data_IF_370460409433
#
_entry.id   IF_370460409433
#
_cell.length_a   1.000
_cell.length_b   1.000
_cell.length_c   1.000
_cell.angle_alpha   90.00
_cell.angle_beta   90.00
_cell.angle_gamma   90.00
#
_symmetry.space_group_name_H-M   'P 1'
#
loop_
_entity.id
_entity.type
_entity.pdbx_description
1 polymer ?
#
# COMPACT_ATOMS: atom_id res chain seq x y z
N UNK A 1 -33.19 -5.24 17.42
CA UNK A 1 -33.33 -3.74 17.10
C UNK A 1 -31.96 -4.29 15.95
N UNK A 2 -30.45 -4.14 15.76
CA UNK A 2 -29.97 -4.13 14.34
C UNK A 2 -30.02 -5.07 13.50
N UNK A 3 -30.04 -6.52 14.18
CA UNK A 3 -30.90 -7.88 13.16
C UNK A 3 -31.77 -7.37 12.49
N UNK A 4 -32.61 -6.41 12.34
CA UNK A 4 -33.77 -6.71 11.71
C UNK A 4 -33.12 -5.06 10.62
N UNK A 5 -32.11 -4.50 10.50
CA UNK A 5 -31.57 -3.35 9.84
C UNK A 5 -30.64 -4.03 9.10
N UNK A 6 -29.96 -4.87 9.22
CA UNK A 6 -28.37 -5.33 8.10
C UNK A 6 -28.70 -6.49 7.87
N UNK A 7 -27.94 -6.37 6.62
CA UNK A 7 -28.28 -8.31 6.17
C UNK A 7 -26.99 -8.85 6.06
N UNK A 8 -25.76 -8.84 6.53
CA UNK A 8 -24.59 -9.81 6.99
C UNK A 8 -24.86 -9.54 8.55
N UNK A 9 -24.56 -10.32 9.29
CA UNK A 9 -24.17 -11.00 10.79
C UNK A 9 -22.69 -11.54 10.71
N UNK A 10 -21.68 -11.09 11.38
CA UNK A 10 -20.92 -11.98 11.10
C UNK A 10 -20.31 -12.02 12.78
N UNK A 11 -20.30 -13.35 13.51
CA UNK A 11 -20.16 -13.83 15.01
C UNK A 11 -18.78 -14.51 15.04
N UNK A 12 -18.25 -14.21 16.02
CA UNK A 12 -16.92 -13.88 16.72
C UNK A 12 -16.72 -14.49 17.55
N UNK A 13 -17.61 -14.68 18.71
CA UNK A 13 -17.37 -14.49 19.81
C UNK A 13 -17.08 -16.13 20.30
N UNK A 14 -15.69 -16.12 20.80
CA UNK A 14 -15.10 -17.98 21.12
C UNK A 14 -14.13 -17.62 22.76
N UNK A 15 -14.12 -18.35 23.26
CA UNK A 15 -14.04 -18.55 25.03
C UNK A 15 -13.22 -19.90 24.53
N UNK A 16 -11.87 -20.28 24.75
CA UNK A 16 -11.24 -20.49 24.61
C UNK A 16 -11.46 -22.24 25.87
N UNK A 17 -11.79 -23.54 25.27
CA UNK A 17 -12.52 -24.67 26.38
C UNK A 17 -14.03 -24.21 26.70
N UNK A 18 -14.87 -23.45 26.47
CA UNK A 18 -16.04 -23.42 26.59
C UNK A 18 -16.99 -23.31 25.58
N UNK A 19 -18.18 -23.42 25.50
CA UNK A 19 -18.73 -23.34 24.59
C UNK A 19 -19.17 -21.95 24.17
N UNK A 20 -19.38 -21.35 22.62
CA UNK A 20 -19.58 -20.54 22.72
C UNK A 20 -20.94 -19.53 23.20
N UNK A 21 -21.37 -18.32 23.32
CA UNK A 21 -22.04 -18.45 23.83
C UNK A 21 -23.46 -17.49 22.87
N UNK A 22 -24.72 -17.97 23.27
CA UNK A 22 -25.51 -17.63 21.81
C UNK A 22 -25.85 -15.85 21.91
N UNK A 23 -25.06 -15.70 20.71
CA UNK A 23 -25.64 -14.37 20.72
C UNK A 23 -26.56 -13.55 19.77
N UNK A 24 -26.50 -14.49 18.46
CA UNK A 24 -27.91 -14.38 17.49
C UNK A 24 -29.13 -15.61 18.02
N UNK A 25 -30.41 -14.94 18.77
CA UNK A 25 -31.59 -16.29 19.11
C UNK A 25 -32.10 -16.13 17.78
N UNK A 26 -33.36 -17.03 18.12
CA UNK A 26 -34.18 -17.60 16.56
C UNK A 26 -35.11 -15.74 16.72
N UNK A 27 -35.21 -15.26 17.34
CA UNK A 27 -36.37 -13.61 17.50
C UNK A 27 -35.36 -12.87 16.56
N UNK A 28 -34.27 -12.92 16.63
CA UNK A 28 -33.08 -12.29 16.24
C UNK A 28 -33.08 -12.82 14.32
N UNK A 29 -32.93 -14.17 14.26
CA UNK A 29 -32.76 -14.46 13.13
C UNK A 29 -34.62 -14.18 12.14
N UNK A 30 -35.55 -14.45 12.69
CA UNK A 30 -36.49 -14.26 12.33
C UNK A 30 -36.98 -12.79 11.69
N UNK A 31 -36.12 -11.58 12.55
CA UNK A 31 -36.62 -10.41 12.56
C UNK A 31 -35.20 -9.59 11.66
N UNK A 32 -34.37 -10.86 10.74
CA UNK A 32 -33.60 -10.52 9.75
C UNK A 32 -34.06 -10.51 8.03
N UNK A 33 -33.79 -9.71 7.14
CA UNK A 33 -34.89 -10.12 6.53
C UNK A 33 -34.33 -11.30 5.71
N UNK A 34 -35.79 -12.12 4.48
CA UNK A 34 -35.36 -12.68 3.44
C UNK A 34 -34.10 -12.88 2.63
N UNK A 35 -32.90 -13.68 2.47
CA UNK A 35 -31.68 -13.75 1.58
C UNK A 35 -30.49 -13.30 2.85
N UNK A 36 -30.73 -12.67 3.64
CA UNK A 36 -29.83 -12.56 4.62
C UNK A 36 -28.97 -13.36 4.72
N UNK A 37 -27.99 -13.15 5.58
CA UNK A 37 -26.44 -14.16 5.79
C UNK A 37 -25.72 -14.06 7.27
N UNK A 38 -25.55 -15.32 7.87
CA UNK A 38 -25.08 -14.68 9.00
C UNK A 38 -23.69 -15.73 8.91
N UNK A 39 -22.73 -15.18 9.30
CA UNK A 39 -21.38 -16.12 9.10
C UNK A 39 -20.62 -16.79 10.27
N UNK A 40 -21.20 -17.65 11.08
CA UNK A 40 -20.66 -18.00 12.21
C UNK A 40 -18.93 -18.22 12.74
N UNK A 41 -17.97 -17.65 12.99
CA UNK A 41 -16.95 -18.21 12.90
C UNK A 41 -16.83 -19.27 14.22
N UNK A 42 -17.62 -18.86 15.21
CA UNK A 42 -17.11 -19.52 16.37
C UNK A 42 -18.37 -21.11 16.39
N UNK A 43 -18.62 -21.24 14.74
CA UNK A 43 -19.02 -22.75 15.27
C UNK A 43 -18.75 -23.82 15.43
N UNK A 44 -17.06 -24.08 15.44
CA UNK A 44 -16.34 -25.21 16.03
C UNK A 44 -16.38 -25.53 17.59
N UNK A 45 -17.01 -24.55 18.07
CA UNK A 45 -17.18 -24.42 19.81
C UNK A 45 -18.95 -24.42 20.26
N UNK A 46 -19.92 -24.30 19.13
CA UNK A 46 -21.22 -24.65 19.45
C UNK A 46 -22.37 -23.52 19.14
N UNK A 47 -21.41 -22.34 17.93
CA UNK A 47 -21.67 -21.62 17.15
C UNK A 47 -22.33 -20.10 18.31
N UNK A 48 -22.13 -19.20 17.52
CA UNK A 48 -23.24 -17.67 18.11
C UNK A 48 -24.33 -17.31 17.97
N UNK A 49 -24.91 -18.73 16.52
CA UNK A 49 -26.36 -18.38 16.04
C UNK A 49 -26.90 -20.11 16.43
N UNK A 50 -28.09 -19.24 16.96
CA UNK A 50 -29.18 -20.39 17.50
C UNK A 50 -29.03 -22.05 16.73
N UNK A 51 -29.53 -21.71 15.20
CA UNK A 51 -29.80 -22.62 13.90
C UNK A 51 -28.08 -22.75 13.89
N UNK A 52 -27.14 -22.55 14.41
CA UNK A 52 -25.81 -22.91 13.72
C UNK A 52 -25.03 -24.51 13.57
N UNK A 53 -24.91 -25.21 12.51
CA UNK A 53 -24.45 -26.50 12.41
C UNK A 53 -23.17 -26.31 11.94
N UNK A 54 -21.89 -27.14 12.60
CA UNK A 54 -20.60 -27.12 12.20
C UNK A 54 -20.77 -28.12 11.04
N UNK A 55 -19.84 -27.22 10.03
CA UNK A 55 -19.49 -27.53 8.20
C UNK A 55 -20.77 -27.60 7.45
N UNK A 56 -21.60 -26.77 8.21
CA UNK A 56 -23.07 -26.68 7.21
C UNK A 56 -23.32 -25.55 6.62
N UNK A 57 -24.22 -25.44 5.62
CA UNK A 57 -25.11 -23.89 5.26
C UNK A 57 -26.70 -24.00 6.06
N UNK A 58 -27.32 -23.52 6.98
CA UNK A 58 -28.24 -23.79 7.30
C UNK A 58 -29.13 -22.67 6.66
N UNK A 59 -30.75 -23.50 6.09
CA UNK A 59 -31.27 -21.92 5.92
C UNK A 59 -32.53 -22.27 6.83
N UNK A 60 -32.75 -21.21 7.31
CA UNK A 60 -34.32 -20.56 8.61
C UNK A 60 -35.19 -20.84 7.35
N UNK A 61 -36.30 -21.00 8.35
CA UNK A 61 -37.42 -20.66 7.97
C UNK A 61 -37.96 -19.49 7.02
N UNK A 62 -37.30 -18.56 7.67
CA UNK A 62 -37.61 -16.79 6.92
C UNK A 62 -36.64 -16.99 6.09
N UNK A 63 -35.56 -17.42 5.17
CA UNK A 63 -34.98 -17.63 4.36
C UNK A 63 -33.40 -16.63 4.84
N UNK A 64 -32.85 -16.91 5.75
CA UNK A 64 -31.35 -16.14 6.36
C UNK A 64 -30.68 -17.48 5.91
N UNK A 65 -29.60 -17.53 5.53
CA UNK A 65 -28.42 -18.35 5.50
C UNK A 65 -27.35 -18.38 6.86
N UNK A 66 -27.45 -19.26 7.33
CA UNK A 66 -26.41 -19.46 7.93
C UNK A 66 -25.16 -20.47 7.97
N UNK A 67 -24.15 -20.00 7.71
CA UNK A 67 -22.52 -20.45 7.47
C UNK A 67 -21.87 -20.51 8.63
N UNK A 68 -21.70 -22.19 8.62
CA UNK A 68 -21.21 -22.81 10.26
C UNK A 68 -19.98 -23.61 9.65
N UNK A 69 -19.36 -23.59 8.67
CA UNK A 69 -17.81 -23.80 8.21
C UNK A 69 -16.70 -23.47 9.47
N UNK A 70 -16.20 -24.65 9.73
CA UNK A 70 -15.23 -24.69 10.96
C UNK A 70 -14.01 -25.01 10.56
N UNK A 71 -13.53 -24.79 9.25
CA UNK A 71 -12.51 -25.05 8.09
C UNK A 71 -11.90 -24.04 7.39
N UNK A 72 -12.54 -22.43 8.30
CA UNK A 72 -12.43 -21.30 7.23
C UNK A 72 -11.40 -21.26 6.49
N UNK A 73 -9.81 -21.02 7.25
CA UNK A 73 -8.43 -21.07 6.92
C UNK A 73 -7.84 -22.08 6.27
N UNK A 74 -8.29 -23.15 5.88
CA UNK A 74 -8.40 -24.16 5.13
C UNK A 74 -8.81 -23.67 3.32
N UNK A 75 -10.06 -22.94 2.94
CA UNK A 75 -10.49 -22.67 2.34
C UNK A 75 -10.10 -20.93 1.43
N UNK A 76 -8.40 -21.09 2.39
CA UNK A 76 -7.66 -20.05 1.74
C UNK A 76 -6.50 -20.24 1.78
N UNK A 77 -5.91 -21.59 1.75
CA UNK A 77 -5.46 -22.17 1.57
C UNK A 77 -3.84 -21.86 1.70
N UNK A 78 -3.58 -21.07 0.81
CA UNK A 78 -2.28 -20.51 0.11
C UNK A 78 -1.71 -18.95 0.97
N UNK A 79 -2.56 -18.38 1.27
CA UNK A 79 -2.73 -17.08 2.41
C UNK A 79 -2.19 -17.88 3.50
N UNK A 80 -3.14 -18.81 4.33
CA UNK A 80 -2.61 -19.41 5.55
C UNK A 80 -1.86 -20.37 5.13
N UNK A 81 -1.31 -20.71 4.79
CA UNK A 81 0.21 -21.60 4.55
C UNK A 81 1.41 -20.31 4.36
N UNK A 82 1.21 -19.20 4.00
CA UNK A 82 2.21 -18.62 4.03
C UNK A 82 2.21 -17.62 5.46
N UNK A 83 1.03 -17.34 5.97
CA UNK A 83 1.12 -16.72 7.64
C UNK A 83 1.62 -17.28 8.86
N UNK A 84 1.06 -19.03 8.23
CA UNK A 84 1.43 -20.00 9.71
C UNK A 84 3.11 -20.01 9.35
N UNK A 85 3.48 -20.22 8.13
CA UNK A 85 5.16 -20.77 7.72
C UNK A 85 5.73 -19.65 8.35
N UNK A 86 5.34 -18.16 7.58
CA UNK A 86 5.63 -17.00 8.55
C UNK A 86 6.30 -16.84 10.08
N UNK A 87 4.74 -17.43 10.40
CA UNK A 87 4.91 -17.42 12.45
C UNK A 87 5.67 -18.66 12.77
N UNK A 88 5.85 -19.68 12.06
CA UNK A 88 6.99 -21.05 12.36
C UNK A 88 8.11 -20.63 12.04
N UNK A 89 8.66 -19.65 11.18
CA UNK A 89 9.89 -19.34 10.62
C UNK A 89 10.70 -18.31 12.07
N UNK A 90 9.29 -17.00 12.31
CA UNK A 90 9.63 -16.60 13.34
C UNK A 90 9.88 -17.16 14.88
N UNK A 91 9.03 -17.95 14.68
CA UNK A 91 8.94 -18.46 15.78
C UNK A 91 10.41 -19.19 16.35
N UNK A 92 11.16 -20.17 15.15
CA UNK A 92 12.38 -20.72 15.30
C UNK A 92 13.13 -20.01 15.33
N UNK A 93 13.32 -18.82 14.82
CA UNK A 93 14.36 -17.33 14.61
C UNK A 93 14.07 -17.00 16.20
N UNK A 94 13.14 -17.05 17.36
CA UNK A 94 13.04 -16.47 18.65
C UNK A 94 13.25 -17.41 19.68
N UNK A 95 13.41 -18.46 19.28
CA UNK A 95 13.45 -19.95 20.21
C UNK A 95 15.22 -19.85 19.92
N UNK A 96 15.73 -19.69 19.47
CA UNK A 96 17.38 -19.13 19.04
C UNK A 96 17.57 -19.27 17.52
N UNK A 97 18.69 -18.17 17.24
CA UNK A 97 19.69 -17.77 17.68
C UNK A 97 18.78 -15.96 18.37
N UNK A 98 18.07 -15.61 18.23
CA UNK A 98 17.71 -14.32 18.45
C UNK A 98 18.09 -13.97 20.15
N UNK A 99 17.07 -14.86 20.84
CA UNK A 99 16.98 -15.08 22.35
C UNK A 99 18.38 -15.07 23.20
N UNK A 100 19.09 -16.47 22.31
CA UNK A 100 20.16 -16.81 22.88
C UNK A 100 21.54 -15.61 22.56
N UNK A 101 21.34 -15.02 21.24
CA UNK A 101 22.27 -14.17 20.66
C UNK A 101 23.57 -15.14 19.87
N UNK A 102 23.69 -16.48 19.52
CA UNK A 102 24.29 -16.49 18.74
C UNK A 102 23.56 -17.60 17.45
N UNK A 103 24.26 -16.91 16.59
CA UNK A 103 24.12 -16.79 14.89
C UNK A 103 24.20 -18.32 14.65
N UNK A 104 23.44 -18.95 13.68
CA UNK A 104 23.32 -19.74 13.39
C UNK A 104 23.54 -21.28 13.93
N UNK A 105 23.18 -21.14 15.40
CA UNK A 105 23.11 -22.43 16.46
C UNK A 105 21.40 -22.20 16.63
N UNK A 106 20.85 -23.36 16.96
CA UNK A 106 19.92 -23.95 17.11
C UNK A 106 19.88 -24.26 18.47
N UNK A 107 19.52 -23.42 19.67
CA UNK A 107 19.65 -23.54 20.95
C UNK A 107 18.22 -22.89 22.01
N UNK A 108 17.34 -23.72 22.35
CA UNK A 108 16.24 -23.39 23.02
C UNK A 108 16.89 -22.63 24.15
N UNK A 109 16.55 -21.00 24.27
CA UNK A 109 16.42 -20.26 25.24
C UNK A 109 15.27 -20.36 26.34
N UNK A 110 16.37 -20.86 27.44
CA UNK A 110 14.76 -20.83 28.77
C UNK A 110 14.62 -20.17 29.46
N UNK A 111 15.07 -18.86 29.44
CA UNK A 111 15.40 -17.49 30.44
C UNK A 111 14.15 -16.56 29.42
N UNK A 112 13.97 -16.94 28.29
CA UNK A 112 12.85 -16.21 27.37
C UNK A 112 11.43 -16.72 27.73
N UNK A 113 10.58 -15.32 28.28
CA UNK A 113 9.53 -15.26 28.59
C UNK A 113 8.22 -16.12 27.85
N UNK A 114 8.28 -15.75 26.20
CA UNK A 114 7.76 -16.25 25.08
C UNK A 114 8.33 -17.82 24.54
N UNK A 115 9.48 -18.35 24.73
CA UNK A 115 9.69 -19.42 24.74
C UNK A 115 9.65 -20.30 26.13
N UNK A 116 9.36 -19.87 26.81
CA UNK A 116 9.49 -21.07 28.41
C UNK A 116 7.78 -21.18 28.07
N UNK A 117 7.00 -20.02 27.69
CA UNK A 117 5.40 -20.23 27.30
C UNK A 117 4.79 -21.41 26.43
N UNK A 118 5.75 -20.81 25.45
CA UNK A 118 5.42 -22.47 24.50
C UNK A 118 5.86 -23.46 24.93
N UNK A 119 6.74 -23.91 25.63
CA UNK A 119 7.36 -25.07 25.63
C UNK A 119 6.85 -26.11 26.61
N UNK A 120 6.00 -26.96 26.34
CA UNK A 120 5.06 -27.82 27.06
C UNK A 120 5.16 -29.03 27.77
N UNK A 121 6.80 -29.42 26.72
CA UNK A 121 7.62 -30.71 27.22
C UNK A 121 8.97 -30.41 26.89
N UNK A 122 10.17 -30.67 27.27
CA UNK A 122 11.72 -30.75 27.38
C UNK A 122 12.17 -32.12 27.74
N UNK A 123 12.94 -32.34 27.23
CA UNK A 123 13.73 -33.51 27.77
C UNK A 123 12.95 -34.71 28.46
N UNK A 124 12.04 -34.67 27.47
CA UNK A 124 11.00 -35.98 28.51
C UNK A 124 10.36 -35.56 29.63
N UNK A 125 10.25 -34.33 30.49
CA UNK A 125 9.77 -33.73 31.06
C UNK A 125 8.44 -33.18 30.50
N UNK A 126 7.00 -33.40 30.99
CA UNK A 126 6.04 -32.47 31.19
C UNK A 126 6.50 -31.39 32.53
N UNK A 127 6.21 -29.83 31.32
CA UNK A 127 5.97 -28.40 31.58
C UNK A 127 4.45 -27.80 31.86
N UNK A 128 3.64 -28.56 31.07
CA UNK A 128 2.15 -27.76 31.25
C UNK A 128 1.65 -28.89 32.34
N UNK A 129 1.00 -28.24 33.23
CA UNK A 129 0.72 -26.60 33.25
C UNK A 129 1.80 -26.24 34.70
N UNK A 130 2.48 -27.01 35.43
CA UNK A 130 3.43 -26.48 36.80
C UNK A 130 4.14 -25.88 36.48
N UNK A 131 4.93 -25.99 35.31
CA UNK A 131 6.41 -24.76 34.85
C UNK A 131 5.78 -23.99 33.69
N UNK A 132 5.04 -23.53 33.36
CA UNK A 132 4.27 -22.60 32.46
C UNK A 132 3.81 -21.34 33.56
N UNK A 133 4.17 -20.22 33.64
CA UNK A 133 3.65 -19.20 34.44
C UNK A 133 2.74 -18.31 33.32
N UNK A 134 1.89 -18.78 33.27
CA UNK A 134 0.67 -17.81 32.47
C UNK A 134 1.15 -16.36 32.51
N UNK A 135 1.61 -16.12 31.09
CA UNK A 135 1.93 -14.35 30.80
C UNK A 135 0.91 -13.43 31.07
N UNK A 136 1.45 -12.82 32.53
CA UNK A 136 0.45 -11.85 32.79
C UNK A 136 0.96 -10.31 31.71
N UNK A 137 0.15 -10.36 30.95
CA UNK A 137 0.22 -9.38 30.01
C UNK A 137 0.80 -7.82 30.98
N UNK A 138 1.80 -7.37 30.83
CA UNK A 138 2.07 -6.13 31.09
C UNK A 138 0.85 -5.44 31.73
N UNK A 139 0.66 -4.63 33.04
CA UNK A 139 -0.88 -3.81 33.01
C UNK A 139 -0.93 -2.70 32.16
N UNK A 140 -1.69 -3.03 31.08
CA UNK A 140 -2.00 -2.04 30.35
C UNK A 140 -1.58 -1.06 30.43
N UNK A 141 -0.53 0.06 29.88
CA UNK A 141 -0.44 1.08 30.45
C UNK A 141 -1.83 1.81 31.03
N UNK A 142 -1.31 2.45 32.26
CA UNK A 142 -2.30 2.55 32.83
C UNK A 142 -2.68 3.76 32.19
N UNK A 143 -3.82 4.28 31.33
CA UNK A 143 -4.79 5.29 31.20
C UNK A 143 -4.26 6.14 32.72
N UNK A 144 -3.64 7.00 32.10
CA UNK A 144 -3.55 8.22 32.87
C UNK A 144 -5.43 8.09 33.10
N UNK A 145 -6.55 8.00 33.80
CA UNK A 145 -7.26 8.93 34.44
C UNK A 145 -6.36 10.42 34.85
N UNK A 146 -7.12 11.24 33.74
CA UNK A 146 -6.52 12.57 33.85
C UNK A 146 -6.88 12.61 35.01
N UNK A 147 -6.06 12.99 36.00
CA UNK A 147 -6.25 13.20 37.40
C UNK A 147 -6.57 14.55 37.02
N UNK A 148 -7.91 15.04 36.95
CA UNK A 148 -8.12 16.47 37.20
C UNK A 148 -7.42 17.41 38.03
N UNK A 149 -6.32 17.18 37.79
CA UNK A 149 -5.24 18.40 38.40
C UNK A 149 -5.69 19.58 38.13
N UNK A 150 -6.72 20.46 39.36
CA UNK A 150 -6.76 21.44 39.55
C UNK A 150 -5.29 22.89 39.35
N UNK A 151 -4.61 22.36 38.10
CA UNK A 151 -3.80 23.46 37.46
C UNK A 151 -4.58 24.81 37.25
N UNK A 152 -3.95 25.26 37.92
CA UNK A 152 -4.65 27.26 37.83
C UNK A 152 -4.90 27.25 36.37
N UNK A 153 -6.04 28.15 35.76
CA UNK A 153 -5.78 28.40 34.66
C UNK A 153 -4.04 28.86 33.92
N UNK A 154 -3.11 29.77 34.94
CA UNK A 154 -2.04 30.34 34.39
C UNK A 154 -0.98 29.17 34.83
N UNK A 155 -0.83 28.21 34.96
CA UNK A 155 0.19 26.77 34.98
C UNK A 155 -0.25 25.94 33.71
N UNK A 156 -1.43 26.00 33.10
CA UNK A 156 -2.28 25.41 31.95
C UNK A 156 -1.99 25.97 31.10
N UNK A 157 -1.91 27.70 31.15
CA UNK A 157 -1.74 28.48 29.63
C UNK A 157 -0.12 28.45 29.50
N UNK A 158 0.62 28.46 30.85
CA UNK A 158 2.14 28.78 30.97
C UNK A 158 2.64 27.32 30.27
N UNK A 159 2.08 25.95 30.06
CA UNK A 159 2.44 24.60 30.03
C UNK A 159 2.13 24.42 28.22
N UNK A 160 1.02 25.02 27.77
CA UNK A 160 0.47 25.40 26.04
C UNK A 160 1.50 26.45 25.72
N UNK A 161 2.21 27.28 26.42
CA UNK A 161 2.71 28.27 25.96
C UNK A 161 4.28 27.75 25.84
N UNK A 162 4.49 26.48 26.62
CA UNK A 162 6.20 26.16 26.14
C UNK A 162 5.55 25.10 25.49
N UNK A 163 4.73 24.28 25.54
CA UNK A 163 4.78 23.54 24.17
C UNK A 163 4.84 23.82 22.69
N UNK A 164 3.53 25.20 22.82
CA UNK A 164 3.71 25.85 21.52
C UNK A 164 5.27 26.20 20.95
N UNK A 165 5.89 27.42 21.77
CA UNK A 165 7.10 27.12 22.03
C UNK A 165 8.09 26.62 21.28
N UNK A 166 7.87 25.30 22.08
CA UNK A 166 9.04 24.51 21.25
C UNK A 166 8.57 23.91 20.09
N UNK A 167 7.23 23.93 19.44
CA UNK A 167 6.78 23.80 18.13
C UNK A 167 7.36 24.78 17.31
N UNK A 168 7.23 25.72 17.57
CA UNK A 168 7.22 27.44 17.07
C UNK A 168 9.03 27.20 16.86
N UNK A 169 10.08 26.83 17.95
CA UNK A 169 11.49 26.04 17.50
C UNK A 169 11.77 25.27 16.45
N UNK A 170 11.30 24.04 16.99
CA UNK A 170 11.44 23.13 16.02
C UNK A 170 10.94 23.42 14.61
N UNK A 171 10.14 23.89 14.45
CA UNK A 171 9.45 24.07 12.79
C UNK A 171 11.03 25.34 12.28
N UNK A 172 10.84 26.73 13.08
CA UNK A 172 11.45 27.80 12.57
C UNK A 172 13.13 27.13 12.32
N UNK A 173 13.84 25.77 12.95
CA UNK A 173 14.77 25.25 13.34
C UNK A 173 15.02 24.47 11.56
N UNK A 174 13.66 23.89 11.22
CA UNK A 174 13.97 23.45 10.44
C UNK A 174 13.92 24.09 8.90
N UNK A 175 12.91 25.16 9.10
CA UNK A 175 12.48 26.31 7.92
C UNK A 175 14.06 26.91 8.00
N UNK A 176 15.24 26.94 8.74
CA UNK A 176 16.24 28.00 8.73
C UNK A 176 17.32 27.52 8.05
N UNK A 177 17.10 25.49 8.14
CA UNK A 177 17.92 24.44 8.11
C UNK A 177 17.37 24.38 6.46
N UNK A 178 16.70 24.45 5.68
CA UNK A 178 16.38 24.39 4.27
C UNK A 178 16.23 25.58 3.65
N UNK A 179 16.28 26.92 4.43
CA UNK A 179 16.83 27.94 3.71
C UNK A 179 18.18 28.49 3.13
N UNK A 180 18.89 28.09 4.25
CA UNK A 180 20.26 27.68 4.53
C UNK A 180 20.75 26.76 3.23
N UNK A 181 20.54 25.70 3.26
CA UNK A 181 20.72 24.37 2.00
C UNK A 181 20.28 25.27 0.92
N UNK A 182 18.97 25.62 0.75
CA UNK A 182 19.37 26.63 -0.67
C UNK A 182 19.77 28.05 -1.41
N UNK A 183 20.57 28.64 -0.19
CA UNK A 183 21.40 29.79 -0.23
C UNK A 183 22.68 28.83 -0.10
N UNK A 184 23.21 27.57 0.34
CA UNK A 184 23.72 26.93 0.00
C UNK A 184 24.09 26.34 -1.63
N UNK A 185 23.36 25.55 -1.76
CA UNK A 185 22.94 24.89 -3.24
C UNK A 185 23.04 26.38 -4.34
N UNK A 186 22.80 27.49 -4.35
CA UNK A 186 23.17 28.81 -5.04
C UNK A 186 24.21 29.09 -5.04
N UNK A 187 24.89 28.77 -3.64
CA UNK A 187 26.10 29.32 -3.56
C UNK A 187 27.50 28.35 -4.51
N UNK A 188 26.79 27.26 -4.57
CA UNK A 188 28.01 25.90 -4.87
C UNK A 188 27.39 25.32 -6.75
N UNK A 189 26.55 25.91 -7.07
CA UNK A 189 25.52 25.76 -8.70
C UNK A 189 26.50 26.58 -9.64
N UNK A 190 27.32 25.74 -10.44
CA UNK A 190 28.06 26.79 -11.64
C UNK A 190 26.90 27.01 -12.73
N UNK A 191 25.98 26.45 -12.73
CA UNK A 191 25.05 26.69 -14.07
C UNK A 191 23.82 27.26 -13.74
N UNK A 192 22.91 28.02 -14.39
CA UNK A 192 21.62 28.74 -14.21
C UNK A 192 21.05 27.33 -14.68
N UNK A 193 21.53 26.10 -15.61
CA UNK A 193 20.65 25.60 -15.73
C UNK A 193 20.51 23.93 -13.81
N UNK A 194 21.29 24.15 -13.46
CA UNK A 194 20.86 23.47 -12.40
C UNK A 194 19.80 23.82 -11.72
N UNK A 195 19.94 25.44 -11.48
CA UNK A 195 19.10 26.07 -10.65
C UNK A 195 17.29 25.82 -11.07
N UNK A 196 17.36 26.05 -12.06
CA UNK A 196 16.03 25.66 -12.90
C UNK A 196 15.40 24.71 -12.58
N UNK A 197 16.14 23.17 -12.98
CA UNK A 197 16.13 22.08 -12.48
C UNK A 197 15.83 21.90 -10.73
N UNK A 198 16.60 22.78 -9.89
CA UNK A 198 16.80 22.35 -8.70
C UNK A 198 14.97 23.30 -8.00
N UNK A 199 14.24 24.22 -8.89
CA UNK A 199 12.97 24.68 -9.01
C UNK A 199 11.91 23.59 -9.47
N UNK A 200 11.89 22.90 -10.96
CA UNK A 200 11.53 22.10 -11.32
C UNK A 200 11.15 20.34 -10.34
N UNK A 201 12.55 20.71 -9.75
CA UNK A 201 12.27 19.55 -8.44
C UNK A 201 11.53 19.84 -7.30
N UNK A 202 11.51 20.98 -6.68
CA UNK A 202 10.84 21.79 -5.93
C UNK A 202 9.64 21.80 -6.43
N UNK A 203 8.64 22.27 -6.96
CA UNK A 203 7.40 22.53 -7.75
C UNK A 203 7.05 21.18 -7.70
N UNK A 204 7.53 20.26 -8.46
CA UNK A 204 7.22 18.88 -8.56
C UNK A 204 7.05 17.96 -7.78
N UNK A 205 8.06 18.24 -6.41
CA UNK A 205 8.09 17.37 -4.99
C UNK A 205 6.54 18.35 -4.24
N UNK A 206 6.39 19.03 -4.46
CA UNK A 206 5.23 19.82 -3.98
C UNK A 206 3.45 19.46 -4.53
N UNK A 207 3.56 19.44 -5.96
CA UNK A 207 2.79 18.90 -6.68
C UNK A 207 2.46 17.21 -6.12
N UNK A 208 3.68 16.45 -6.00
CA UNK A 208 3.49 14.97 -6.33
C UNK A 208 2.97 15.40 -4.37
N UNK A 209 3.54 15.83 -3.69
CA UNK A 209 2.74 15.78 -1.90
C UNK A 209 1.56 15.83 -2.10
N UNK A 210 0.64 17.13 -3.13
CA UNK A 210 -0.90 17.58 -3.05
C UNK A 210 -1.61 16.54 -3.50
N UNK A 211 -0.98 15.72 -4.42
CA UNK A 211 -1.61 14.83 -5.45
C UNK A 211 -1.77 13.84 -4.39
N UNK A 212 -0.31 13.21 -3.69
CA UNK A 212 -0.59 11.42 -3.20
C UNK A 212 -1.25 11.73 -2.01
N UNK A 213 -1.51 13.38 -1.23
CA UNK A 213 -2.09 13.13 -0.23
C UNK A 213 -4.23 13.62 -0.66
N UNK A 214 -4.47 13.95 -2.14
CA UNK A 214 -5.71 13.57 -2.35
C UNK A 214 -6.53 12.24 -2.36
N UNK A 215 -5.23 11.23 -2.82
CA UNK A 215 -5.86 10.04 -3.10
C UNK A 215 -6.73 9.17 -1.58
N UNK A 216 -8.26 8.53 -2.16
CA UNK A 216 -8.52 7.67 -1.70
C UNK A 216 -8.10 6.99 -1.20
N UNK A 217 -8.51 6.37 0.51
CA UNK A 217 -7.81 5.54 1.25
C UNK A 217 -7.66 3.91 0.88
N UNK A 218 -9.22 3.48 0.06
CA UNK A 218 -9.60 2.46 -0.41
C UNK A 218 -8.86 2.10 -1.98
N UNK A 219 -8.16 3.52 -2.36
CA UNK A 219 -7.02 3.08 -3.72
C UNK A 219 -5.62 3.10 -3.47
N UNK A 220 -5.24 3.56 -2.39
CA UNK A 220 -3.65 2.99 -1.97
C UNK A 220 -3.19 1.98 -2.33
N UNK A 221 -3.62 0.67 -2.18
CA UNK A 221 -2.61 -0.36 -3.16
C UNK A 221 -3.02 -0.11 -4.51
N UNK A 222 -4.08 0.11 -5.59
CA UNK A 222 -3.60 0.60 -6.73
C UNK A 222 -2.72 2.39 -6.84
N UNK A 223 -2.71 2.53 -6.40
CA UNK A 223 -1.57 4.22 -5.89
C UNK A 223 -0.44 3.37 -6.13
N UNK A 224 0.06 2.48 -4.92
CA UNK A 224 1.51 2.10 -5.18
C UNK A 224 1.97 0.62 -6.42
N UNK A 225 0.72 0.16 -6.83
CA UNK A 225 1.20 0.14 -8.27
C UNK A 225 1.49 1.19 -9.59
N UNK A 226 0.40 2.37 -9.13
CA UNK A 226 0.50 3.17 -10.56
C UNK A 226 2.00 4.06 -9.96
N UNK A 227 2.74 4.21 -9.23
CA UNK A 227 3.35 4.79 -8.59
C UNK A 227 4.56 3.78 -9.06
N UNK A 228 4.49 2.37 -9.36
CA UNK A 228 5.60 1.34 -9.67
C UNK A 228 5.69 1.56 -10.84
N UNK A 229 4.59 1.83 -12.00
CA UNK A 229 4.83 1.34 -13.08
C UNK A 229 5.13 3.24 -13.48
N UNK A 230 4.87 4.02 -13.34
CA UNK A 230 5.69 5.67 -13.56
C UNK A 230 7.10 5.49 -13.70
N UNK A 231 7.60 4.99 -11.93
CA UNK A 231 8.93 4.52 -11.91
C UNK A 231 9.94 3.94 -12.80
N UNK A 232 9.23 2.92 -13.44
CA UNK A 232 9.85 2.80 -14.66
C UNK A 232 10.31 3.75 -15.83
N UNK A 233 10.09 4.80 -15.78
CA UNK A 233 10.64 6.24 -16.61
C UNK A 233 11.97 5.77 -16.44
N UNK A 234 12.61 5.42 -15.65
CA UNK A 234 14.04 5.18 -15.82
C UNK A 234 14.48 4.29 -17.16
N UNK A 235 13.58 3.99 -17.78
CA UNK A 235 13.80 3.75 -19.42
C UNK A 235 14.17 4.99 -20.13
N UNK A 236 14.30 6.56 -19.98
CA UNK A 236 14.51 7.26 -20.25
C UNK A 236 16.01 7.39 -20.34
N UNK A 237 16.50 7.47 -19.21
CA UNK A 237 17.89 6.94 -18.73
C UNK A 237 18.21 6.37 -19.76
N UNK A 238 18.10 5.50 -19.60
CA UNK A 238 18.91 3.96 -20.38
C UNK A 238 18.56 4.15 -22.12
N UNK A 239 17.72 4.93 -22.46
CA UNK A 239 17.55 4.94 -23.48
C UNK A 239 18.61 6.49 -24.38
N UNK A 240 18.58 7.22 -23.16
CA UNK A 240 19.69 8.45 -23.56
C UNK A 240 21.15 7.65 -23.64
N UNK A 241 21.36 6.83 -22.56
CA UNK A 241 22.61 6.12 -22.88
C UNK A 241 23.09 5.29 -23.90
N UNK A 242 21.87 4.95 -24.73
CA UNK A 242 22.06 4.35 -25.98
C UNK A 242 22.45 5.06 -27.30
N UNK A 243 21.90 5.82 -26.87
CA UNK A 243 22.26 7.37 -27.94
C UNK A 243 23.22 7.52 -27.96
N UNK A 244 23.87 7.64 -26.91
CA UNK A 244 25.55 8.82 -26.29
C UNK A 244 26.71 7.64 -27.13
N UNK A 245 27.56 8.34 -27.99
CA UNK A 245 28.61 8.05 -28.53
C UNK A 245 28.91 7.67 -29.50
N UNK A 246 29.81 8.02 -30.36
CA UNK A 246 30.65 7.52 -32.02
C UNK A 246 30.56 6.39 -32.26
N UNK A 247 29.90 5.20 -31.44
CA UNK A 247 30.10 3.84 -31.83
C UNK A 247 28.63 3.21 -31.95
N UNK A 248 27.51 4.32 -31.71
CA UNK A 248 26.05 3.80 -31.89
C UNK A 248 25.65 3.71 -33.25
N UNK A 249 26.58 2.65 -34.00
CA UNK A 249 26.18 2.21 -35.66
C UNK A 249 25.13 0.73 -35.53
N UNK A 250 25.54 0.37 -34.77
CA UNK A 250 25.56 -1.43 -34.53
C UNK A 250 23.84 -1.76 -34.02
N UNK A 251 23.41 -2.49 -34.35
CA UNK A 251 21.89 -3.36 -33.70
C UNK A 251 22.53 -3.70 -32.39
N UNK A 252 23.39 -3.94 -31.97
CA UNK A 252 24.20 -4.69 -30.80
C UNK A 252 25.29 -3.99 -30.30
N UNK A 253 24.97 -4.00 -28.09
CA UNK A 253 25.51 -2.82 -27.85
C UNK A 253 26.74 -3.53 -27.79
N UNK A 254 27.84 -2.18 -27.86
CA UNK A 254 29.23 -2.55 -28.06
C UNK A 254 30.33 -1.83 -26.84
N UNK A 255 29.76 -1.19 -25.97
CA UNK A 255 30.07 -0.52 -25.00
C UNK A 255 29.56 -1.06 -23.77
N UNK A 256 30.35 -1.12 -22.79
CA UNK A 256 30.01 -1.51 -21.50
C UNK A 256 29.08 -0.28 -20.86
N UNK A 257 29.04 0.55 -21.28
CA UNK A 257 27.57 1.51 -21.03
C UNK A 257 26.26 1.38 -21.77
N UNK A 258 26.36 0.89 -23.17
CA UNK A 258 25.58 0.63 -23.77
C UNK A 258 24.50 -0.61 -23.42
N UNK A 259 25.83 -1.41 -22.81
CA UNK A 259 25.00 -2.89 -21.93
C UNK A 259 24.51 -2.42 -21.15
N UNK A 260 24.64 -1.34 -20.09
CA UNK A 260 23.78 -1.10 -19.28
C UNK A 260 22.65 0.09 -19.46
N UNK A 261 22.45 0.42 -20.48
CA UNK A 261 21.59 1.41 -20.92
C UNK A 261 20.37 0.48 -21.15
N UNK A 262 20.82 -1.10 -22.22
CA UNK A 262 20.01 -1.38 -22.44
C UNK A 262 19.11 -2.59 -21.53
N UNK A 263 20.02 -3.46 -20.40
CA UNK A 263 19.58 -3.40 -19.78
C UNK A 263 18.46 -2.55 -18.89
N UNK A 264 18.62 -1.79 -18.13
CA UNK A 264 18.18 -0.69 -17.41
C UNK A 264 16.63 -0.49 -18.40
N UNK A 265 16.82 -0.31 -19.67
CA UNK A 265 15.49 -0.09 -20.72
C UNK A 265 14.72 -1.03 -20.88
N UNK A 266 15.54 -2.54 -20.21
CA UNK A 266 14.16 -3.67 -20.97
C UNK A 266 14.01 -3.60 -19.27
N UNK A 267 14.56 -3.58 -18.20
CA UNK A 267 13.84 -3.91 -17.11
C UNK A 267 12.67 -3.00 -16.86
N UNK A 268 12.77 -1.27 -17.16
CA UNK A 268 12.27 -0.55 -17.09
C UNK A 268 10.89 -0.78 -17.81
N UNK A 269 10.91 -1.54 -18.70
CA UNK A 269 9.47 -2.29 -19.87
C UNK A 269 8.98 -2.96 -18.81
N UNK A 270 9.46 -4.06 -18.14
CA UNK A 270 8.50 -4.86 -17.42
C UNK A 270 8.25 -3.92 -16.00
N UNK A 271 8.99 -3.23 -15.68
CA UNK A 271 7.96 -2.25 -14.59
C UNK A 271 6.98 -1.57 -15.07
N UNK A 272 6.96 -0.80 -16.47
CA UNK A 272 5.64 -0.39 -17.14
C UNK A 272 4.87 -1.17 -17.52
N UNK A 273 5.48 -2.29 -18.11
CA UNK A 273 3.70 -2.98 -18.75
C UNK A 273 3.60 -3.78 -17.36
N UNK A 274 4.07 -4.42 -16.60
CA UNK A 274 3.45 -5.05 -15.23
C UNK A 274 2.98 -3.90 -14.64
N UNK A 275 2.91 -2.82 -14.04
CA UNK A 275 2.27 -1.85 -13.20
C UNK A 275 1.03 -1.74 -13.52
N UNK A 276 1.30 -1.06 -15.24
CA UNK A 276 0.16 -0.62 -15.88
C UNK A 276 -1.04 -1.80 -15.49
N UNK A 277 -0.74 -2.94 -16.68
CA UNK A 277 -1.54 -4.25 -16.30
C UNK A 277 -2.47 -4.49 -15.22
N UNK A 278 -1.26 -4.53 -13.92
CA UNK A 278 -1.46 -4.90 -12.20
C UNK A 278 -2.66 -3.86 -11.88
N UNK A 279 -2.33 -2.34 -12.10
CA UNK A 279 -2.90 -1.31 -11.65
C UNK A 279 -4.33 -1.59 -12.41
N UNK A 280 -4.66 -1.75 -13.67
CA UNK A 280 -6.12 -1.82 -14.61
C UNK A 280 -6.24 -3.10 -13.80
N UNK A 281 -5.89 -4.37 -13.56
CA UNK A 281 -7.04 -5.31 -12.81
C UNK A 281 -7.25 -5.02 -11.56
N UNK A 282 -6.52 -4.50 -11.12
CA UNK A 282 -6.71 -4.11 -9.04
C UNK A 282 -7.78 -2.77 -9.55
N UNK A 283 -8.17 -2.21 -10.49
CA UNK A 283 -9.03 -1.40 -10.61
C UNK A 283 -10.38 -1.63 -11.36
N UNK A 284 -10.28 -2.72 -12.27
CA UNK A 284 -11.86 -3.31 -12.59
C UNK A 284 -12.21 -4.18 -11.19
N UNK A 285 -11.71 -4.46 -10.40
CA UNK A 285 -12.31 -4.97 -9.05
C UNK A 285 -13.50 -4.00 -8.35
N UNK A 286 -13.02 -3.22 -8.78
CA UNK A 286 -13.82 -1.45 -8.01
C UNK A 286 -15.28 -1.54 -9.23
N UNK A 287 -15.32 -1.78 -10.36
CA UNK A 287 -16.38 -1.85 -11.00
C UNK A 287 -17.43 -2.78 -11.04
N UNK A 288 -18.76 -2.20 -10.61
CA UNK A 288 -19.62 -3.06 -10.50
C UNK A 288 -20.62 -3.29 -11.37
N UNK A 289 -21.36 -4.42 -11.54
CA UNK A 289 -22.62 -4.93 -12.79
C UNK A 289 -23.10 -4.08 -13.82
N UNK A 290 -23.55 -2.70 -12.75
CA UNK A 290 -24.56 -1.67 -12.93
C UNK A 290 -23.95 -0.22 -13.05
N UNK A 291 -22.65 -0.12 -13.10
CA UNK A 291 -22.12 0.86 -13.72
C UNK A 291 -22.10 1.25 -15.23
N UNK A 292 -22.50 2.36 -15.50
CA UNK A 292 -22.38 2.50 -17.35
C UNK A 292 -21.05 2.13 -17.76
N UNK A 293 -20.49 1.89 -19.29
CA UNK A 293 -19.71 1.94 -19.83
C UNK A 293 -18.84 2.74 -20.13
N UNK A 294 -17.36 2.43 -20.12
CA UNK A 294 -16.63 3.35 -20.02
C UNK A 294 -15.96 3.61 -21.38
N UNK A 295 -15.94 4.56 -22.12
CA UNK A 295 -15.30 5.01 -23.03
C UNK A 295 -13.98 5.24 -23.37
N UNK A 296 -13.12 4.91 -22.37
CA UNK A 296 -11.51 5.23 -22.40
C UNK A 296 -10.80 5.04 -23.40
N UNK A 297 -10.95 4.43 -24.55
CA UNK A 297 -10.02 4.56 -25.90
C UNK A 297 -10.58 5.47 -26.32
N UNK A 298 -11.63 6.68 -25.85
CA UNK A 298 -11.36 7.63 -26.86
C UNK A 298 -10.56 8.42 -26.15
N UNK A 299 -9.40 8.27 -25.60
CA UNK A 299 -8.67 8.97 -24.91
C UNK A 299 -6.93 8.68 -26.22
N UNK A 300 -7.48 7.54 -26.47
CA UNK A 300 -6.37 7.88 -27.59
C UNK A 300 -6.04 8.39 -28.44
N UNK A 301 -7.42 9.45 -28.95
CA UNK A 301 -7.48 10.34 -29.77
C UNK A 301 -6.32 11.39 -29.57
N UNK A 302 -6.41 12.25 -28.31
CA UNK A 302 -5.29 13.11 -27.76
C UNK A 302 -4.33 12.86 -28.02
N UNK A 303 -3.80 11.35 -27.18
CA UNK A 303 -2.41 10.81 -27.25
C UNK A 303 -2.08 10.61 -28.35
N UNK A 304 -2.74 10.03 -29.28
CA UNK A 304 -2.09 9.72 -31.09
C UNK A 304 -2.08 10.79 -31.68
N UNK A 305 -2.96 11.75 -31.51
CA UNK A 305 -2.47 13.76 -32.00
C UNK A 305 -0.88 13.96 -31.86
N UNK A 306 -1.22 13.92 -30.56
CA UNK A 306 0.53 14.37 -29.71
C UNK A 306 1.54 13.74 -30.48
N UNK A 307 1.82 12.29 -30.31
CA UNK A 307 2.50 11.70 -30.91
C UNK A 307 2.49 11.79 -32.14
N UNK A 308 1.63 11.86 -33.21
CA UNK A 308 2.07 12.04 -34.87
C UNK A 308 2.29 13.78 -34.74
N UNK A 309 2.07 14.08 -34.03
CA UNK A 309 2.55 15.37 -34.11
C UNK A 309 3.95 15.91 -33.92
N UNK A 310 4.73 15.06 -32.80
CA UNK A 310 5.58 15.15 -32.65
C UNK A 310 6.61 13.81 -33.90
N UNK A 311 5.96 13.58 -34.26
CA UNK A 311 6.99 12.31 -35.37
C UNK A 311 6.63 13.48 -36.75
N UNK A 312 5.59 13.46 -37.02
CA UNK A 312 4.98 14.52 -38.15
C UNK A 312 6.63 15.74 -37.77
N UNK A 313 6.61 16.52 -36.94
CA UNK A 313 7.68 17.56 -36.70
C UNK A 313 9.02 16.96 -36.99
N UNK A 314 9.43 15.69 -36.55
CA UNK A 314 10.54 15.03 -36.48
C UNK A 314 10.88 15.08 -38.19
N UNK A 315 9.73 14.27 -38.64
CA UNK A 315 9.98 13.74 -40.39
C UNK A 315 10.27 15.14 -41.50
N UNK A 316 9.17 16.37 -40.91
CA UNK A 316 8.90 17.38 -41.51
C UNK A 316 10.26 18.55 -41.67
N UNK A 317 10.92 18.28 -40.58
CA UNK A 317 11.94 18.96 -40.45
C UNK A 317 11.45 20.64 -39.52
N UNK A 318 9.84 20.45 -39.20
CA UNK A 318 9.49 21.69 -38.52
C UNK A 318 9.50 21.65 -37.16
N UNK A 319 10.04 23.15 -37.04
CA UNK A 319 10.34 23.75 -35.71
C UNK A 319 11.73 22.71 -34.69
N UNK A 320 12.34 23.67 -33.88
CA UNK A 320 13.43 22.97 -32.96
C UNK A 320 12.99 21.78 -32.36
N UNK A 321 13.44 20.35 -32.83
CA UNK A 321 13.34 19.33 -32.33
C UNK A 321 13.08 19.16 -30.81
N UNK A 322 14.13 19.92 -30.27
CA UNK A 322 14.66 19.82 -28.62
C UNK A 322 13.46 20.64 -27.91
N UNK A 323 13.10 21.90 -28.57
CA UNK A 323 11.57 22.60 -28.12
C UNK A 323 10.48 21.45 -27.87
N UNK A 324 10.68 21.32 -29.26
CA UNK A 324 9.10 20.52 -29.56
C UNK A 324 8.91 18.93 -28.91
N UNK A 325 10.28 18.42 -28.42
CA UNK A 325 10.65 16.90 -27.13
C UNK A 325 10.39 17.82 -25.95
N UNK A 326 10.60 18.85 -25.69
CA UNK A 326 10.94 19.28 -25.05
C UNK A 326 9.35 20.02 -23.83
N UNK A 327 8.38 20.49 -24.95
CA UNK A 327 6.63 20.59 -24.71
C UNK A 327 6.09 19.51 -24.54
N UNK A 328 6.45 17.92 -25.15
CA UNK A 328 5.82 16.70 -25.20
C UNK A 328 6.21 15.61 -23.89
N UNK A 329 7.43 16.26 -23.18
CA UNK A 329 7.88 16.17 -22.29
C UNK A 329 7.53 16.75 -20.97
N UNK A 330 6.67 18.11 -20.92
CA UNK A 330 5.72 19.07 -19.99
C UNK A 330 4.29 18.34 -20.30
N UNK A 331 3.94 17.39 -21.15
CA UNK A 331 2.16 17.06 -21.42
C UNK A 331 2.82 15.44 -20.72
N UNK A 332 4.04 15.11 -20.99
CA UNK A 332 4.25 13.43 -20.44
C UNK A 332 4.24 14.03 -18.36
N UNK A 333 4.67 14.77 -18.10
CA UNK A 333 4.69 15.19 -16.80
C UNK A 333 3.29 15.55 -16.10
N UNK A 334 2.49 16.39 -16.67
CA UNK A 334 0.99 16.95 -16.34
C UNK A 334 0.46 15.40 -16.45
N UNK A 335 0.34 14.46 -17.32
CA UNK A 335 -0.22 12.98 -17.44
C UNK A 335 -0.14 12.11 -16.54
N UNK A 336 1.37 12.13 -15.86
CA UNK A 336 2.08 11.42 -14.82
C UNK A 336 0.93 11.91 -13.66
N UNK A 337 1.00 13.35 -13.46
CA UNK A 337 0.65 13.72 -11.90
C UNK A 337 -0.87 13.43 -12.34
N UNK A 338 -1.87 13.66 -13.14
CA UNK A 338 -3.15 13.30 -13.68
C UNK A 338 -2.89 12.24 -13.55
N UNK A 339 -2.37 11.30 -13.67
CA UNK A 339 -2.82 9.86 -13.47
C UNK A 339 -2.99 9.35 -11.63
N UNK A 340 -2.11 10.18 -10.95
CA UNK A 340 -2.11 9.88 -9.78
C UNK A 340 -3.49 10.65 -9.39
N UNK A 341 -3.03 12.01 -9.60
CA UNK A 341 -5.11 12.48 -9.08
C UNK A 341 -5.93 11.93 -9.29
N UNK A 342 -6.13 10.99 -10.27
CA UNK A 342 -7.49 10.14 -10.78
C UNK A 342 -7.46 9.36 -9.73
N UNK A 343 -6.81 9.01 -9.13
CA UNK A 343 -7.21 8.10 -7.76
C UNK A 343 -7.65 8.78 -6.24
N UNK A 344 -8.00 9.91 -7.13
CA UNK A 344 -9.04 10.89 -5.51
C UNK A 344 -9.76 10.13 -5.57
N UNK A 345 -10.72 9.27 -6.35
CA UNK A 345 -11.93 8.75 -6.03
C UNK A 345 -12.39 7.40 -7.76
N UNK A 346 -13.24 6.60 -7.37
CA UNK A 346 -13.41 4.81 -7.65
C UNK A 346 -13.64 6.11 -8.84
N UNK A 347 -14.74 6.57 -9.35
CA UNK A 347 -14.85 6.66 -10.52
C UNK A 347 -13.84 7.55 -11.65
N UNK A 348 -12.94 8.11 -11.28
CA UNK A 348 -11.96 8.94 -12.08
C UNK A 348 -10.54 7.89 -12.31
N UNK A 349 -10.53 6.83 -11.11
CA UNK A 349 -9.22 6.02 -10.95
C UNK A 349 -9.05 5.31 -12.11
N UNK A 350 -9.83 4.65 -13.14
CA UNK A 350 -9.30 4.40 -14.37
C UNK A 350 -8.76 5.00 -15.61
N UNK A 351 -9.57 6.42 -15.42
CA UNK A 351 -9.13 7.49 -16.40
C UNK A 351 -7.44 7.79 -15.73
N UNK A 352 -7.37 8.01 -14.83
CA UNK A 352 -5.98 8.14 -13.91
C UNK A 352 -5.12 7.02 -14.47
N UNK A 353 -5.50 5.81 -14.44
CA UNK A 353 -4.52 4.92 -15.28
C UNK A 353 -4.52 5.16 -16.07
N UNK A 354 -5.18 5.37 -17.52
CA UNK A 354 -4.76 6.01 -19.02
C UNK A 354 -4.42 6.84 -19.19
N UNK A 355 -4.24 7.97 -18.11
CA UNK A 355 -3.42 9.28 -17.75
C UNK A 355 -2.13 9.02 -17.57
N UNK A 356 -1.77 8.22 -16.51
CA UNK A 356 -0.52 7.54 -16.81
C UNK A 356 0.06 6.87 -17.00
N UNK A 357 -0.25 5.91 -18.07
CA UNK A 357 0.06 5.25 -19.58
C UNK A 357 0.30 6.09 -20.72
N UNK A 358 -0.59 7.22 -20.57
CA UNK A 358 -0.27 7.95 -21.88
C UNK A 358 1.03 9.14 -21.38
N UNK A 359 0.72 9.67 -20.22
CA UNK A 359 2.05 9.95 -19.03
C UNK A 359 3.66 9.41 -19.79
N UNK A 360 3.66 8.35 -19.53
CA UNK A 360 5.09 7.36 -19.81
C UNK A 360 5.08 7.38 -21.30
N UNK A 361 4.10 6.51 -21.80
CA UNK A 361 4.12 6.84 -23.30
C UNK A 361 4.83 8.24 -23.90
N UNK A 362 4.42 9.86 -23.69
CA UNK A 362 4.83 10.85 -23.99
C UNK A 362 6.40 10.64 -23.94
N UNK A 363 6.55 10.36 -22.18
CA UNK A 363 7.77 10.72 -22.08
C UNK A 363 9.20 9.93 -22.47
N UNK A 364 8.36 8.50 -22.85
CA UNK A 364 9.49 7.88 -23.85
C UNK A 364 9.49 8.21 -25.30
N UNK A 365 8.51 9.06 -25.68
CA UNK A 365 8.65 9.31 -27.27
C UNK A 365 9.45 10.69 -27.52
N UNK A 366 8.92 11.40 -26.27
CA UNK A 366 10.26 12.68 -26.15
C UNK A 366 11.90 12.51 -25.90
N UNK A 367 12.15 11.65 -26.17
CA UNK A 367 13.70 11.14 -25.43
C UNK A 367 13.64 10.81 -26.87
N UNK A 368 14.47 11.45 -27.77
CA UNK A 368 14.99 11.77 -29.02
C UNK A 368 16.68 11.71 -28.70
#
# INVERSE_FOLDING_TARGET
EQAGDVDIIITTALIPGRKAPILVNQDMLDAMKAGSVVVDLAAANGGNAEQTRPDEIVTTSNGVKIIGYTDLPSRLAATASNLFGNNVAKFILSVGPQTTGEKGVFQIDLEDDAVQNMLISYNGEKRWPDKITPYSPPPPPKKEVEEVITKSEEEILAEKNAAQLQSFVQNTGVATLAAAALVAFGLTSDSPDAVSLMSTFALAGLAGYQVVWGVAPALHSPLMAVTNAISGMTAVGGMVLLAQGTQAEGLIPNSPSHWMGAVATMLSFINISGGFLVSGKMLDLFKRPDDPDDYFQLYAIPAGLLLAGLAGSAYAGLGDLGTVSGSVGIASAICCIAGIAGLANQETARTGNVLGMAGVGFGLAATT
#
